data_IF_549199479084
#
_entry.id   IF_549199479084
#
_cell.length_a   1.000
_cell.length_b   1.000
_cell.length_c   1.000
_cell.angle_alpha   90.00
_cell.angle_beta   90.00
_cell.angle_gamma   90.00
#
_symmetry.space_group_name_H-M   'P 1'
#
loop_
_entity.id
_entity.type
_entity.pdbx_description
1 polymer ?
#
# COMPACT_ATOMS: atom_id res chain seq x y z
N UNK A 1 18.15 1.23 -20.89
CA UNK A 1 17.40 0.16 -21.31
C UNK A 1 17.50 -0.58 -20.10
N UNK A 2 15.92 -1.02 -19.49
CA UNK A 2 15.64 -1.70 -18.47
C UNK A 2 15.38 -3.28 -19.27
N UNK A 3 15.38 -4.54 -19.02
CA UNK A 3 14.88 -5.64 -19.64
C UNK A 3 14.27 -6.70 -18.68
N UNK A 4 13.42 -7.07 -18.95
CA UNK A 4 12.65 -8.61 -17.71
C UNK A 4 13.16 -9.99 -18.05
N UNK A 5 13.88 -10.13 -17.28
CA UNK A 5 14.37 -11.50 -18.38
C UNK A 5 13.68 -12.48 -16.84
N UNK A 6 12.30 -13.30 -17.36
CA UNK A 6 11.93 -14.14 -16.68
C UNK A 6 11.59 -14.40 -15.45
N UNK A 7 11.85 -12.55 -14.55
CA UNK A 7 11.88 -12.76 -13.06
C UNK A 7 10.39 -12.29 -13.30
N UNK A 8 9.27 -13.61 -12.49
CA UNK A 8 7.74 -13.19 -12.65
C UNK A 8 7.34 -11.94 -11.51
N UNK A 9 6.23 -11.40 -11.85
CA UNK A 9 5.69 -10.36 -11.11
C UNK A 9 5.12 -10.80 -9.46
N UNK A 10 5.36 -9.26 -8.36
CA UNK A 10 5.51 -9.67 -7.63
C UNK A 10 3.96 -8.55 -7.41
N UNK A 11 2.81 -9.80 -6.88
CA UNK A 11 1.52 -9.16 -6.16
C UNK A 11 1.58 -8.20 -4.63
N UNK A 12 1.48 -7.43 -4.65
CA UNK A 12 1.12 -6.62 -3.02
C UNK A 12 -0.50 -7.32 -2.72
N UNK A 13 -0.83 -7.73 -1.68
CA UNK A 13 -1.96 -8.31 -1.49
C UNK A 13 -2.75 -6.77 -1.04
N UNK A 14 -4.00 -6.92 -1.32
CA UNK A 14 -4.82 -6.36 -0.32
C UNK A 14 -4.75 -4.53 0.13
N UNK A 15 -4.44 -4.13 -1.53
CA UNK A 15 -4.68 -2.75 -1.34
C UNK A 15 -6.31 -2.26 -1.80
N UNK A 16 -6.58 -1.10 -1.42
CA UNK A 16 -7.87 -0.35 -1.14
C UNK A 16 -7.57 0.42 -2.05
N UNK A 17 -8.23 0.61 -3.11
CA UNK A 17 -8.67 1.80 -3.84
C UNK A 17 -9.89 2.24 -4.38
N UNK A 18 -10.70 3.34 -3.40
CA UNK A 18 -11.59 3.67 -3.98
C UNK A 18 -12.74 2.92 -3.05
N UNK A 19 -12.67 1.60 -2.44
CA UNK A 19 -13.58 0.81 -1.59
C UNK A 19 -13.54 -0.46 -2.31
N UNK A 20 -12.34 -0.84 -3.34
CA UNK A 20 -12.55 -2.03 -3.88
C UNK A 20 -11.32 -1.93 -3.71
N UNK A 21 -11.20 -3.63 -3.11
CA UNK A 21 -9.99 -4.91 -3.47
C UNK A 21 -8.92 -4.62 -4.32
N UNK A 22 -7.85 -4.66 -4.80
CA UNK A 22 -6.91 -5.20 -5.32
C UNK A 22 -5.55 -5.17 -4.96
N UNK A 23 -4.75 -5.27 -6.25
CA UNK A 23 -3.21 -5.77 -5.74
C UNK A 23 -2.10 -4.44 -6.36
N UNK A 24 -1.26 -4.46 -5.82
CA UNK A 24 -0.42 -3.73 -6.21
C UNK A 24 1.09 -4.32 -6.79
N UNK A 25 1.23 -3.91 -8.47
CA UNK A 25 1.90 -5.22 -9.26
C UNK A 25 3.37 -4.42 -9.05
N UNK A 26 4.35 -5.43 -8.50
CA UNK A 26 5.82 -5.10 -8.52
C UNK A 26 6.50 -5.58 -9.29
N UNK A 27 7.27 -5.32 -10.35
CA UNK A 27 7.81 -6.21 -11.57
C UNK A 27 9.13 -6.13 -11.48
N UNK A 28 9.95 -7.22 -11.21
CA UNK A 28 11.57 -6.61 -11.37
C UNK A 28 11.71 -6.43 -12.59
N UNK A 29 12.67 -5.66 -12.96
CA UNK A 29 14.00 -5.35 -13.82
C UNK A 29 15.29 -5.27 -13.84
N UNK A 30 16.15 -5.68 -14.99
CA UNK A 30 17.56 -5.32 -14.55
C UNK A 30 17.59 -4.23 -15.80
N UNK A 31 18.50 -3.62 -14.69
CA UNK A 31 19.19 -2.10 -15.24
C UNK A 31 20.25 -2.47 -16.46
N UNK A 32 20.08 -2.78 -17.85
CA UNK A 32 21.41 -2.57 -18.70
C UNK A 32 22.94 -2.53 -18.94
N UNK A 33 23.01 -0.88 -17.89
CA UNK A 33 24.18 -0.59 -17.28
C UNK A 33 24.73 -1.03 -15.98
N UNK A 34 24.25 -0.93 -15.39
CA UNK A 34 24.69 -1.85 -13.81
C UNK A 34 24.20 -3.32 -13.67
N UNK A 35 23.52 -3.96 -14.36
CA UNK A 35 23.06 -5.31 -14.43
C UNK A 35 22.26 -5.73 -12.79
N UNK A 36 22.04 -4.74 -11.88
CA UNK A 36 21.35 -4.87 -11.16
C UNK A 36 19.65 -4.64 -10.83
N UNK A 37 19.17 -5.34 -10.39
CA UNK A 37 18.07 -6.07 -10.39
C UNK A 37 17.07 -4.49 -9.29
N UNK A 38 16.08 -4.23 -10.18
CA UNK A 38 15.13 -3.02 -10.11
C UNK A 38 13.23 -3.21 -9.61
N UNK A 39 12.80 -3.09 -8.55
CA UNK A 39 11.90 -3.23 -8.40
C UNK A 39 11.06 -2.20 -9.10
N UNK A 40 9.57 -2.34 -9.60
CA UNK A 40 8.80 -1.13 -10.46
C UNK A 40 7.55 -1.09 -9.58
N UNK A 41 7.15 -0.13 -8.85
CA UNK A 41 6.10 -0.69 -8.78
C UNK A 41 5.01 0.32 -9.84
N UNK A 42 4.51 -0.60 -10.55
CA UNK A 42 3.30 -0.13 -11.72
C UNK A 42 2.28 0.19 -11.48
N UNK A 43 1.75 0.00 -10.25
CA UNK A 43 0.99 0.65 -9.74
C UNK A 43 -0.13 -0.55 -9.67
N UNK A 44 -1.91 -0.35 -9.32
CA UNK A 44 -3.12 -0.57 -8.63
C UNK A 44 -3.74 -1.56 -9.91
N UNK A 45 -3.99 -2.76 -9.59
CA UNK A 45 -5.01 -3.62 -10.25
C UNK A 45 -5.97 -3.88 -9.68
N UNK A 46 -7.42 -3.87 -10.36
CA UNK A 46 -8.60 -4.91 -9.55
C UNK A 46 -8.44 -6.18 -9.41
N UNK A 47 -8.85 -6.71 -8.14
CA UNK A 47 -8.61 -8.02 -8.00
C UNK A 47 -9.91 -8.48 -8.54
N UNK A 48 -10.41 -9.90 -9.44
CA UNK A 48 -10.96 -10.79 -9.43
C UNK A 48 -11.85 -11.52 -8.25
N UNK A 49 -13.16 -11.40 -8.57
CA UNK A 49 -14.14 -11.94 -7.43
C UNK A 49 -13.68 -13.21 -6.51
N UNK A 50 -13.07 -13.85 -7.22
CA UNK A 50 -12.30 -15.14 -6.29
C UNK A 50 -10.67 -14.67 -5.90
N UNK A 51 -10.77 -14.97 -4.70
CA UNK A 51 -9.10 -14.48 -3.95
C UNK A 51 -7.72 -15.36 -4.56
N UNK A 52 -8.63 -16.62 -5.12
CA UNK A 52 -7.53 -17.37 -5.59
C UNK A 52 -7.55 -17.39 -6.92
N UNK A 53 -7.93 -16.10 -7.49
CA UNK A 53 -7.61 -16.20 -9.38
C UNK A 53 -7.04 -14.78 -9.08
N UNK A 54 -5.81 -14.82 -9.39
CA UNK A 54 -4.98 -13.27 -9.26
C UNK A 54 -5.39 -12.65 -10.77
N UNK A 55 -5.38 -11.09 -11.16
CA UNK A 55 -5.79 -10.55 -12.41
C UNK A 55 -3.99 -10.89 -13.12
N UNK A 56 -4.78 -11.09 -14.35
CA UNK A 56 -4.16 -11.00 -15.25
C UNK A 56 -3.42 -9.77 -15.76
N UNK A 57 -1.94 -9.73 -15.28
CA UNK A 57 -1.30 -8.69 -15.63
C UNK A 57 -0.29 -9.03 -17.36
N UNK A 58 -0.49 -7.18 -18.34
CA UNK A 58 0.30 -8.03 -19.57
C UNK A 58 1.91 -8.26 -19.19
N UNK A 59 2.81 -9.05 -19.56
CA UNK A 59 3.67 -9.27 -19.00
C UNK A 59 4.75 -8.30 -19.98
N UNK A 60 5.63 -7.13 -19.16
CA UNK A 60 6.18 -6.04 -19.99
C UNK A 60 7.75 -7.17 -20.48
N UNK A 61 8.48 -7.11 -21.78
CA UNK A 61 9.03 -7.83 -21.89
C UNK A 61 11.05 -7.28 -21.96
N UNK A 62 10.31 -5.78 -22.27
CA UNK A 62 11.27 -4.34 -22.79
C UNK A 62 10.65 -3.43 -22.14
N UNK A 63 11.66 -1.88 -21.37
CA UNK A 63 11.41 -0.77 -21.57
C UNK A 63 12.74 -0.39 -22.18
N UNK A 64 11.97 0.74 -22.87
CA UNK A 64 13.27 1.21 -23.49
C UNK A 64 14.03 2.68 -22.28
N UNK A 65 12.25 2.93 -21.60
CA UNK A 65 12.75 4.09 -20.98
C UNK A 65 11.88 4.22 -19.67
N UNK A 66 12.01 3.97 -18.70
CA UNK A 66 11.47 4.24 -17.20
C UNK A 66 11.39 5.81 -16.60
N UNK A 67 10.56 6.81 -16.25
CA UNK A 67 10.40 7.40 -15.00
C UNK A 67 9.71 7.29 -14.11
N UNK A 68 10.12 8.18 -13.04
CA UNK A 68 9.35 7.63 -11.48
C UNK A 68 10.06 8.34 -10.86
N UNK A 69 9.56 7.96 -9.54
CA UNK A 69 10.04 8.70 -7.89
C UNK A 69 10.89 6.65 -7.33
N UNK A 70 12.01 7.09 -6.82
CA UNK A 70 12.68 5.97 -6.03
C UNK A 70 12.33 6.43 -4.75
N UNK A 71 11.73 5.60 -4.18
CA UNK A 71 11.13 5.43 -2.54
C UNK A 71 11.79 4.19 -2.19
N UNK A 72 12.09 4.41 -0.65
CA UNK A 72 12.20 3.48 0.08
C UNK A 72 11.31 2.68 0.29
N UNK A 73 11.64 1.25 0.39
CA UNK A 73 10.26 0.57 0.84
C UNK A 73 9.55 0.64 2.45
N UNK A 74 8.48 0.65 2.26
CA UNK A 74 7.49 1.14 3.41
C UNK A 74 7.47 -0.37 3.96
N UNK A 75 8.25 -0.82 5.19
CA UNK A 75 7.81 -2.02 6.14
C UNK A 75 6.50 -2.02 6.90
N UNK A 76 5.81 -2.48 6.07
CA UNK A 76 4.02 -2.74 7.10
C UNK A 76 3.94 -3.60 7.67
N UNK A 77 2.82 -3.14 8.29
CA UNK A 77 2.62 -4.56 9.37
C UNK A 77 2.11 -5.78 8.88
N UNK A 78 3.10 -6.53 9.46
CA UNK A 78 2.64 -8.00 8.74
C UNK A 78 1.83 -8.78 10.03
N UNK A 79 0.75 -9.33 9.32
CA UNK A 79 -0.14 -9.78 10.60
C UNK A 79 -0.27 -11.08 10.09
N UNK A 80 0.52 -12.03 9.38
CA UNK A 80 0.77 -13.26 9.40
C UNK A 80 2.15 -13.92 9.20
N UNK A 81 2.58 -14.87 9.39
CA UNK A 81 3.75 -15.72 8.91
C UNK A 81 4.29 -15.87 7.63
N UNK A 82 3.31 -16.03 7.05
CA UNK A 82 3.28 -16.38 5.31
C UNK A 82 3.21 -14.78 4.81
N UNK A 83 4.89 -14.71 4.55
CA UNK A 83 4.81 -13.27 3.66
C UNK A 83 4.52 -13.28 2.75
N UNK A 84 4.92 -14.54 1.42
CA UNK A 84 4.91 -14.54 0.35
C UNK A 84 4.70 -15.67 -0.33
N UNK A 85 3.48 -16.21 -0.82
CA UNK A 85 3.11 -16.98 -1.91
C UNK A 85 3.83 -18.19 -2.07
N UNK A 86 3.91 -19.57 -1.94
CA UNK A 86 4.77 -20.06 -3.35
C UNK A 86 4.47 -20.11 -4.17
N UNK A 87 3.49 -20.22 -5.25
CA UNK A 87 2.95 -20.58 -6.31
C UNK A 87 3.58 -18.82 -7.12
N UNK A 88 3.72 -18.89 -8.66
CA UNK A 88 3.83 -18.02 -9.05
C UNK A 88 2.64 -17.76 -10.36
N UNK A 89 2.11 -16.28 -10.01
CA UNK A 89 2.78 -14.84 -10.00
C UNK A 89 2.99 -14.89 -8.02
N UNK A 90 4.16 -14.15 -7.61
CA UNK A 90 4.09 -14.02 -6.25
C UNK A 90 2.88 -13.58 -5.77
N UNK A 91 2.40 -13.97 -4.52
CA UNK A 91 1.61 -12.63 -3.78
C UNK A 91 1.92 -11.98 -2.19
N UNK A 92 2.96 -11.10 -1.79
CA UNK A 92 3.64 -10.72 -0.60
C UNK A 92 2.60 -9.54 -0.41
N UNK A 93 2.36 -10.27 0.63
CA UNK A 93 2.30 -8.89 2.42
C UNK A 93 3.34 -7.81 2.70
N UNK A 94 4.63 -8.17 1.93
CA UNK A 94 5.39 -7.15 2.67
C UNK A 94 6.08 -6.16 1.55
N UNK A 95 6.51 -5.34 1.44
CA UNK A 95 7.42 -4.89 0.72
C UNK A 95 9.14 -4.59 1.25
N UNK A 96 9.10 -5.52 2.04
CA UNK A 96 10.75 -5.93 2.73
C UNK A 96 11.70 -6.78 1.55
N UNK A 97 12.71 -5.90 1.20
CA UNK A 97 13.27 -6.69 -0.34
C UNK A 97 14.02 -7.34 0.07
N UNK A 98 14.63 -7.82 1.36
CA UNK A 98 15.49 -8.88 2.04
C UNK A 98 14.68 -10.07 1.94
N UNK A 99 13.04 -9.81 2.03
CA UNK A 99 12.74 -11.07 1.66
C UNK A 99 12.07 -11.58 0.46
N UNK A 100 11.97 -10.20 -0.68
CA UNK A 100 11.58 -10.37 -1.98
C UNK A 100 13.09 -11.33 -2.77
N UNK A 101 14.07 -10.38 -2.12
CA UNK A 101 15.64 -11.02 -2.84
C UNK A 101 15.84 -12.53 -2.23
N UNK A 102 15.75 -13.19 -1.11
CA UNK A 102 15.65 -14.27 -1.06
C UNK A 102 15.14 -15.45 -1.97
N UNK A 103 13.76 -15.02 -2.42
CA UNK A 103 12.68 -15.40 -3.62
C UNK A 103 13.06 -15.44 -4.36
N UNK A 104 13.99 -14.36 -5.25
CA UNK A 104 14.30 -14.33 -6.58
C UNK A 104 15.25 -14.83 -6.41
N UNK A 105 16.50 -15.18 -5.38
CA UNK A 105 17.58 -15.51 -5.28
C UNK A 105 18.41 -14.57 -6.06
N UNK A 106 18.24 -13.28 -5.87
CA UNK A 106 19.44 -11.96 -7.11
C UNK A 106 19.59 -11.03 -6.08
N UNK A 107 20.33 -9.80 -5.95
CA UNK A 107 20.49 -9.12 -4.92
C UNK A 107 19.58 -7.95 -5.97
N UNK A 108 18.46 -7.57 -5.12
CA UNK A 108 17.50 -6.17 -5.50
C UNK A 108 18.25 -4.79 -5.21
N UNK A 109 17.89 -4.22 -5.97
CA UNK A 109 18.29 -2.73 -6.01
C UNK A 109 17.52 -2.16 -4.32
N UNK A 110 18.01 -1.43 -3.50
CA UNK A 110 17.62 -1.35 -2.14
C UNK A 110 16.22 -0.22 -2.04
N UNK A 111 16.08 0.07 -3.38
CA UNK A 111 15.26 1.31 -3.84
C UNK A 111 14.17 0.79 -4.48
N UNK A 112 12.57 1.25 -4.29
CA UNK A 112 11.91 0.78 -5.37
C UNK A 112 11.33 1.65 -6.26
N UNK A 113 11.19 2.07 -7.65
CA UNK A 113 11.03 2.65 -8.65
C UNK A 113 9.52 3.01 -8.81
N UNK A 114 8.66 3.73 -8.28
CA UNK A 114 7.47 4.33 -8.71
C UNK A 114 7.41 4.93 -9.72
N UNK A 115 6.60 3.85 -10.84
CA UNK A 115 6.60 4.27 -12.01
C UNK A 115 5.18 5.63 -12.35
N UNK A 116 5.91 6.40 -13.20
CA UNK A 116 5.23 7.78 -13.69
C UNK A 116 3.78 7.11 -14.44
N UNK A 117 3.11 7.59 -13.11
CA UNK A 117 1.26 7.21 -13.95
C UNK A 117 1.18 7.54 -15.48
N UNK A 118 1.61 8.05 -15.87
CA UNK A 118 1.40 8.89 -17.50
C UNK A 118 2.39 7.64 -18.14
N UNK A 119 3.38 7.10 -17.50
CA UNK A 119 3.95 6.01 -18.33
C UNK A 119 3.22 5.02 -19.41
N UNK A 120 3.47 4.48 -20.64
CA UNK A 120 2.65 3.46 -21.21
C UNK A 120 1.76 1.89 -20.38
N UNK A 121 2.74 1.65 -19.86
CA UNK A 121 3.36 0.53 -19.06
C UNK A 121 2.49 0.55 -17.53
N UNK A 122 2.25 2.33 -16.90
CA UNK A 122 1.66 1.76 -16.29
C UNK A 122 -0.23 1.46 -15.61
N UNK A 123 -0.03 0.97 -14.62
CA UNK A 123 -1.43 0.48 -13.90
C UNK A 123 -1.92 1.76 -13.54
N UNK A 124 -3.29 1.39 -12.78
CA UNK A 124 -4.08 2.49 -12.09
C UNK A 124 -3.12 3.01 -10.68
N UNK A 125 -3.20 4.47 -10.75
CA UNK A 125 -2.47 5.35 -10.27
C UNK A 125 -3.76 5.41 -8.81
N UNK A 126 -2.85 4.60 -7.63
CA UNK A 126 -3.78 5.28 -5.95
C UNK A 126 -3.25 6.95 -6.22
N UNK A 127 -4.04 7.59 -5.84
CA UNK A 127 -3.92 8.66 -5.19
C UNK A 127 -4.27 9.11 -3.96
N UNK A 128 -2.67 8.77 -3.07
CA UNK A 128 -2.62 9.10 -1.56
C UNK A 128 -3.57 10.06 -0.88
N UNK A 129 -4.15 10.63 -0.24
CA UNK A 129 -5.03 11.18 0.28
C UNK A 129 -3.94 11.18 1.86
N UNK A 130 -3.45 12.17 1.69
CA UNK A 130 -2.29 12.37 2.98
C UNK A 130 -2.89 12.42 4.09
N UNK A 131 -4.45 12.54 4.04
CA UNK A 131 -5.74 13.19 5.60
C UNK A 131 -6.56 12.33 5.40
N UNK A 132 -6.90 11.18 6.30
CA UNK A 132 -8.08 10.69 6.35
C UNK A 132 -9.13 11.05 7.17
N UNK A 133 -8.62 12.18 7.42
CA UNK A 133 -10.05 12.79 7.86
C UNK A 133 -10.31 14.12 7.21
N UNK A 134 -11.44 14.50 7.38
CA UNK A 134 -11.73 15.68 6.41
C UNK A 134 -12.11 16.50 7.48
N UNK A 135 -12.27 18.06 7.24
CA UNK A 135 -12.07 19.19 8.06
C UNK A 135 -13.79 19.00 8.95
N UNK A 136 -14.75 18.44 8.17
CA UNK A 136 -16.21 17.84 8.63
C UNK A 136 -16.26 16.65 9.88
N UNK A 137 -15.38 16.07 10.10
CA UNK A 137 -15.14 15.60 10.86
C UNK A 137 -14.34 15.54 12.22
N UNK A 138 -13.43 16.79 11.95
CA UNK A 138 -12.96 17.33 12.71
C UNK A 138 -14.09 18.41 13.58
N UNK A 139 -15.18 19.38 13.17
CA UNK A 139 -15.91 19.43 13.79
C UNK A 139 -16.77 18.99 14.71
N UNK A 140 -17.10 17.39 13.84
CA UNK A 140 -18.04 16.73 14.31
C UNK A 140 -17.47 15.95 15.78
N UNK A 141 -16.56 15.73 15.89
CA UNK A 141 -15.67 14.81 17.41
C UNK A 141 -15.61 16.39 18.16
N UNK A 142 -15.23 17.72 17.72
CA UNK A 142 -15.27 18.97 18.85
C UNK A 142 -16.63 19.11 19.34
N UNK A 143 -17.69 18.86 18.43
CA UNK A 143 -18.98 19.08 18.92
C UNK A 143 -19.53 18.06 20.09
N UNK A 144 -18.75 16.48 19.98
CA UNK A 144 -19.06 15.56 20.50
C UNK A 144 -18.26 15.74 22.30
N UNK A 145 -17.01 16.42 22.44
CA UNK A 145 -16.25 16.76 23.24
C UNK A 145 -16.84 17.83 24.24
N UNK A 146 -17.34 18.69 23.13
CA UNK A 146 -17.98 19.91 24.16
C UNK A 146 -19.26 19.47 24.44
N UNK A 147 -20.16 18.48 23.62
CA UNK A 147 -21.47 18.25 24.42
C UNK A 147 -21.10 17.23 26.15
N UNK A 148 -20.00 16.60 25.59
CA UNK A 148 -19.86 15.30 27.02
C UNK A 148 -19.45 16.22 28.06
N UNK A 149 -18.36 17.79 27.71
CA UNK A 149 -17.79 18.48 28.78
C UNK A 149 -19.50 18.92 29.46
N UNK A 150 -20.06 19.45 28.76
CA UNK A 150 -21.59 20.46 29.37
C UNK A 150 -22.11 19.12 30.01
N UNK A 151 -22.72 18.08 29.80
CA UNK A 151 -23.22 17.04 30.33
C UNK A 151 -22.55 16.85 31.79
N UNK A 152 -21.22 16.63 31.88
CA UNK A 152 -20.53 16.58 33.00
C UNK A 152 -20.65 17.55 34.20
N UNK A 153 -20.40 18.83 33.44
CA UNK A 153 -20.36 19.97 34.36
C UNK A 153 -22.18 19.82 35.22
N UNK A 154 -23.24 19.62 33.89
CA UNK A 154 -24.32 19.57 34.72
C UNK A 154 -24.47 18.37 35.62
N UNK A 155 -23.81 17.35 35.54
CA UNK A 155 -23.92 16.19 36.68
C UNK A 155 -23.49 16.79 38.04
N UNK A 156 -21.82 17.20 37.81
CA UNK A 156 -21.43 18.11 38.92
C UNK A 156 -21.72 19.06 39.39
N UNK A 157 -22.63 20.01 38.87
CA UNK A 157 -23.53 20.32 40.26
C UNK A 157 -24.26 19.96 40.79
N UNK A 158 -25.37 18.77 39.44
CA UNK A 158 -26.52 18.37 40.21
C UNK A 158 -26.47 17.67 41.32
N UNK A 159 -25.23 16.94 41.91
CA UNK A 159 -24.90 16.16 42.64
C UNK A 159 -24.02 17.13 43.83
N UNK A 160 -23.62 17.96 43.65
CA UNK A 160 -23.20 19.37 44.62
C UNK A 160 -24.39 20.08 45.45
N UNK A 161 -25.08 20.28 44.62
CA UNK A 161 -26.83 20.26 45.08
C UNK A 161 -27.05 18.76 46.51
N UNK A 162 -27.08 18.06 45.49
CA UNK A 162 -28.07 16.66 46.05
C UNK A 162 -26.94 16.54 47.30
N UNK A 163 -25.75 16.64 47.59
CA UNK A 163 -25.09 16.28 49.03
C UNK A 163 -25.40 17.21 49.88
N UNK A 164 -26.09 18.50 49.59
CA UNK A 164 -26.16 19.46 50.37
C UNK A 164 -27.74 19.64 51.01
N UNK A 165 -28.32 18.38 50.76
CA UNK A 165 -29.56 18.28 51.39
C UNK A 165 -29.75 17.51 52.43
N UNK A 166 -28.88 16.65 52.57
CA UNK A 166 -28.84 15.60 53.90
C UNK A 166 -27.89 16.42 54.89
#
# INVERSE_FOLDING_TARGET
>A
RIESRGLGDVYKRQVINRGIAGYKVLTPFRIAETNEVILIDRGWIKGNKSRDDLPNVNMIETFEKVSGILEYPELGLVLSDELISDAWPKVSQTKNLEIITKEYNEEIYPLILLADPTSKNSLEYIKINPTNMTPVKHYGYSAQWFLMFIVLCVMYVWFGFKKNEK
#
